data_IF_581260409983
#
_entry.id   IF_581260409983
#
_cell.length_a   1.000
_cell.length_b   1.000
_cell.length_c   1.000
_cell.angle_alpha   90.00
_cell.angle_beta   90.00
_cell.angle_gamma   90.00
#
_symmetry.space_group_name_H-M   'P 1'
#
loop_
_entity.id
_entity.type
_entity.pdbx_description
1 polymer ?
#
# COMPACT_ATOMS: atom_id res chain seq x y z
N UNK A 1 43.74 20.43 -23.13
CA UNK A 1 43.68 20.96 -21.51
C UNK A 1 42.05 21.13 -21.76
N UNK A 2 41.03 20.01 -22.14
CA UNK A 2 39.31 20.37 -22.28
C UNK A 2 38.80 19.42 -21.39
N UNK A 3 39.13 18.56 -20.88
CA UNK A 3 38.50 17.28 -20.66
C UNK A 3 38.38 17.30 -19.04
N UNK A 4 38.33 18.08 -18.26
CA UNK A 4 37.79 18.77 -17.05
C UNK A 4 37.19 19.35 -16.51
N UNK A 5 36.31 19.98 -17.48
CA UNK A 5 35.48 21.31 -17.44
C UNK A 5 34.01 20.39 -17.81
N UNK A 6 33.84 19.48 -18.74
CA UNK A 6 32.58 18.48 -18.88
C UNK A 6 31.96 17.89 -17.47
N UNK A 7 33.34 17.25 -16.96
CA UNK A 7 33.02 16.28 -15.46
C UNK A 7 32.81 17.03 -14.28
N UNK A 8 32.82 18.31 -14.42
CA UNK A 8 32.60 19.18 -13.39
C UNK A 8 31.28 19.83 -13.46
N UNK A 9 30.50 20.11 -14.36
CA UNK A 9 29.47 20.83 -15.03
C UNK A 9 28.52 19.81 -15.15
N UNK A 10 28.58 18.24 -15.00
CA UNK A 10 27.94 17.01 -15.10
C UNK A 10 28.11 16.58 -13.40
N UNK A 11 28.93 16.88 -12.72
CA UNK A 11 28.72 16.59 -11.19
C UNK A 11 27.94 17.38 -10.55
N UNK A 12 28.02 19.04 -11.03
CA UNK A 12 27.38 20.10 -10.57
C UNK A 12 25.78 19.87 -10.92
N UNK A 13 25.70 20.00 -12.07
CA UNK A 13 23.99 19.16 -12.26
C UNK A 13 23.38 18.53 -11.82
N UNK A 14 24.19 17.43 -11.83
CA UNK A 14 23.65 16.02 -10.99
C UNK A 14 23.57 16.13 -9.93
N UNK A 15 24.61 17.22 -8.75
CA UNK A 15 24.12 17.56 -7.18
C UNK A 15 22.91 18.91 -6.99
N UNK A 16 22.44 19.48 -8.13
CA UNK A 16 21.90 20.70 -7.90
C UNK A 16 20.57 19.98 -8.59
N UNK A 17 20.59 18.99 -8.90
CA UNK A 17 19.18 17.78 -9.92
C UNK A 17 18.62 17.12 -8.68
N UNK A 18 20.15 16.92 -7.32
CA UNK A 18 20.52 15.95 -6.34
C UNK A 18 19.61 16.78 -5.33
N UNK A 19 19.57 18.07 -5.49
CA UNK A 19 18.96 19.07 -4.12
C UNK A 19 17.49 19.39 -4.24
N UNK A 20 17.26 19.50 -6.22
CA UNK A 20 16.29 19.79 -6.55
C UNK A 20 14.85 18.82 -6.08
N UNK A 21 15.84 17.53 -6.47
CA UNK A 21 14.62 16.35 -5.98
C UNK A 21 14.20 16.27 -4.80
N UNK A 22 15.34 16.35 -3.96
CA UNK A 22 15.41 16.53 -2.21
C UNK A 22 13.85 17.44 -1.53
N UNK A 23 14.18 18.73 -2.53
CA UNK A 23 12.65 19.37 -2.49
C UNK A 23 11.62 19.05 -3.20
N UNK A 24 11.56 17.68 -4.48
CA UNK A 24 10.53 18.12 -5.44
C UNK A 24 10.17 16.19 -4.16
N UNK A 25 8.80 15.97 -4.31
CA UNK A 25 8.10 15.09 -3.58
C UNK A 25 8.88 13.66 -4.07
N UNK A 26 8.52 12.51 -3.15
CA UNK A 26 8.75 11.36 -3.20
C UNK A 26 7.96 11.38 -4.47
N UNK A 27 8.54 10.31 -5.36
CA UNK A 27 8.00 9.30 -6.57
C UNK A 27 6.90 8.88 -6.56
N UNK A 28 5.48 8.63 -6.91
CA UNK A 28 4.42 7.98 -6.86
C UNK A 28 4.57 6.94 -8.10
N UNK A 29 4.11 5.77 -7.86
CA UNK A 29 4.62 4.55 -8.63
C UNK A 29 2.49 3.75 -8.82
N UNK A 30 1.47 3.57 -10.12
CA UNK A 30 0.29 3.22 -9.67
C UNK A 30 0.34 2.42 -10.85
N UNK A 31 0.09 0.79 -10.11
CA UNK A 31 -0.67 0.32 -11.21
C UNK A 31 -2.40 0.29 -11.44
N UNK A 32 -2.75 0.79 -12.51
CA UNK A 32 -3.91 1.06 -13.14
C UNK A 32 -4.63 0.46 -14.13
N UNK A 33 -6.05 -0.30 -14.53
CA UNK A 33 -6.76 -0.63 -15.77
C UNK A 33 -6.24 -0.03 -16.52
N UNK A 34 -5.84 -0.45 -18.08
CA UNK A 34 -5.39 0.08 -19.26
C UNK A 34 -6.14 1.12 -19.23
N UNK A 35 -7.79 1.77 -19.57
CA UNK A 35 -8.66 2.43 -19.72
C UNK A 35 -7.96 4.11 -19.17
N UNK A 36 -7.09 3.24 -18.21
CA UNK A 36 -7.16 5.01 -17.10
C UNK A 36 -5.91 5.18 -17.42
N UNK A 37 -4.35 4.64 -17.86
CA UNK A 37 -3.53 4.75 -17.75
C UNK A 37 -3.05 6.40 -18.69
N UNK A 38 -4.01 6.47 -19.40
CA UNK A 38 -3.55 7.44 -20.88
C UNK A 38 -4.34 9.01 -20.05
N UNK A 39 -5.63 8.90 -19.58
CA UNK A 39 -5.99 9.83 -18.78
C UNK A 39 -5.86 10.49 -17.25
N UNK A 40 -5.26 9.18 -16.77
CA UNK A 40 -4.60 9.89 -14.96
C UNK A 40 -4.46 11.42 -14.86
N UNK A 41 -3.12 11.42 -15.38
CA UNK A 41 -2.74 11.97 -15.02
C UNK A 41 -3.60 14.19 -15.49
N UNK A 42 -4.51 13.98 -16.40
CA UNK A 42 -5.47 14.90 -16.54
C UNK A 42 -6.51 14.74 -15.57
N UNK A 43 -6.71 13.51 -15.31
CA UNK A 43 -8.45 13.53 -14.05
C UNK A 43 -7.73 14.10 -13.13
N UNK A 44 -6.64 13.58 -12.27
CA UNK A 44 -5.69 13.61 -11.25
C UNK A 44 -5.37 14.82 -11.01
N UNK A 45 -5.21 15.55 -11.83
CA UNK A 45 -4.45 17.03 -12.28
C UNK A 45 -2.86 16.82 -11.88
N UNK A 46 -2.07 15.90 -11.47
CA UNK A 46 -0.84 15.71 -11.45
C UNK A 46 0.01 15.63 -12.27
N UNK A 47 1.36 16.09 -12.32
CA UNK A 47 2.30 15.81 -13.00
C UNK A 47 3.03 14.40 -13.41
N UNK A 48 3.64 14.20 -14.76
CA UNK A 48 4.11 13.14 -14.77
C UNK A 48 5.87 12.96 -14.36
N UNK A 49 6.13 13.77 -13.66
CA UNK A 49 7.33 13.92 -12.96
C UNK A 49 7.74 13.21 -11.44
N UNK A 50 6.44 13.85 -10.80
CA UNK A 50 5.89 13.03 -9.65
C UNK A 50 5.03 11.74 -9.86
N UNK A 51 4.39 11.60 -10.64
CA UNK A 51 3.59 10.36 -10.81
C UNK A 51 4.08 9.28 -12.06
N UNK A 52 4.15 7.77 -12.13
CA UNK A 52 4.23 7.32 -13.33
C UNK A 52 3.09 6.25 -13.21
N UNK A 53 2.37 6.09 -14.23
CA UNK A 53 1.13 4.88 -13.78
C UNK A 53 1.51 4.14 -15.57
N UNK A 54 1.02 2.89 -15.20
CA UNK A 54 1.16 1.78 -16.03
C UNK A 54 -0.43 0.74 -15.65
N UNK A 55 -0.24 -0.10 -16.51
CA UNK A 55 -1.31 -1.43 -16.43
C UNK A 55 -0.10 -2.47 -16.70
N UNK A 56 -1.10 -3.86 -15.89
CA UNK A 56 -0.23 -4.54 -16.23
C UNK A 56 -0.29 -5.45 -18.09
N UNK A 57 0.41 -6.19 -18.16
CA UNK A 57 0.66 -6.56 -19.96
C UNK A 57 -0.74 -7.18 -20.09
N UNK A 58 -1.17 -7.14 -21.00
CA UNK A 58 -2.60 -7.66 -21.44
C UNK A 58 -2.15 -8.83 -21.55
N UNK A 59 -3.05 -9.77 -21.27
CA UNK A 59 -3.60 -11.24 -21.02
C UNK A 59 -2.68 -11.77 -19.40
N UNK A 60 -1.29 -11.07 -19.34
CA UNK A 60 -0.68 -11.53 -18.11
C UNK A 60 -1.29 -11.16 -16.41
N UNK A 61 -1.29 -12.21 -15.40
CA UNK A 61 -1.45 -12.59 -14.32
C UNK A 61 -0.15 -12.31 -13.64
N UNK A 62 0.20 -11.16 -13.49
CA UNK A 62 1.42 -11.23 -12.54
C UNK A 62 1.93 -11.59 -11.22
N UNK A 63 0.33 -11.41 -10.47
CA UNK A 63 0.43 -11.14 -9.33
C UNK A 63 0.94 -9.85 -8.42
N UNK A 64 0.72 -9.92 -7.08
CA UNK A 64 1.11 -8.59 -6.67
C UNK A 64 2.74 -8.54 -6.60
N UNK A 65 3.50 -9.53 -6.61
CA UNK A 65 4.63 -9.31 -6.24
C UNK A 65 5.25 -8.96 -7.96
N UNK A 66 4.83 -10.19 -8.93
CA UNK A 66 5.20 -9.72 -10.02
C UNK A 66 4.64 -8.37 -10.78
N UNK A 67 3.72 -7.99 -10.14
CA UNK A 67 3.10 -6.51 -10.92
C UNK A 67 3.70 -5.14 -10.17
N UNK A 68 4.81 -5.24 -8.73
CA UNK A 68 5.32 -4.46 -8.13
C UNK A 68 6.77 -4.51 -9.01
N UNK A 69 7.07 -5.85 -9.37
CA UNK A 69 8.45 -5.75 -10.64
C UNK A 69 8.19 -5.06 -11.80
N UNK A 70 7.05 -5.53 -12.61
CA UNK A 70 6.89 -4.56 -13.63
C UNK A 70 6.58 -3.06 -13.71
N UNK A 71 6.12 -2.87 -12.28
CA UNK A 71 5.66 -1.23 -12.10
C UNK A 71 6.96 -0.70 -11.93
N UNK A 72 7.78 -1.11 -11.51
CA UNK A 72 9.51 -0.82 -11.00
C UNK A 72 10.02 -0.78 -12.68
N UNK A 73 10.23 -1.53 -13.13
CA UNK A 73 11.28 -1.64 -14.49
C UNK A 73 10.28 -1.06 -15.48
N UNK A 74 9.14 -0.72 -15.33
CA UNK A 74 8.09 0.30 -16.46
C UNK A 74 9.03 1.93 -16.36
N UNK A 75 8.60 1.74 -14.97
CA UNK A 75 9.18 3.20 -14.49
C UNK A 75 10.73 3.86 -14.71
N UNK A 76 11.42 2.58 -14.70
CA UNK A 76 13.01 2.72 -14.28
C UNK A 76 13.04 3.01 -16.09
N UNK A 77 12.63 1.93 -16.78
CA UNK A 77 12.89 2.12 -18.25
C UNK A 77 12.55 3.25 -19.33
N UNK A 78 11.11 4.12 -18.73
CA UNK A 78 11.11 5.28 -19.08
C UNK A 78 12.05 6.59 -18.23
N UNK A 79 12.44 6.53 -17.29
CA UNK A 79 13.10 7.54 -17.00
C UNK A 79 14.69 7.52 -17.02
N UNK A 80 15.33 6.54 -16.76
CA UNK A 80 16.80 6.22 -16.67
C UNK A 80 17.22 4.97 -17.73
N UNK A 81 16.97 4.46 -19.06
CA UNK A 81 17.21 3.10 -19.41
C UNK A 81 18.27 3.07 -19.35
N UNK A 82 19.56 3.46 -19.28
CA UNK A 82 21.10 3.26 -18.88
C UNK A 82 21.31 3.05 -17.88
N UNK A 83 20.22 3.42 -16.89
CA UNK A 83 20.75 2.68 -15.39
C UNK A 83 20.35 1.83 -14.78
N UNK A 84 21.37 1.17 -14.04
CA UNK A 84 21.03 -0.38 -13.20
C UNK A 84 19.88 -0.37 -12.45
N UNK A 85 19.53 -1.19 -12.16
CA UNK A 85 18.53 -1.00 -11.26
C UNK A 85 18.64 -0.90 -9.61
N UNK A 86 19.79 -1.14 -9.51
CA UNK A 86 20.53 -1.07 -8.15
C UNK A 86 20.84 0.24 -8.10
N UNK A 87 21.43 1.23 -8.85
CA UNK A 87 21.93 2.35 -9.18
C UNK A 87 20.39 3.34 -9.23
N UNK A 88 19.18 2.91 -9.72
CA UNK A 88 17.95 3.14 -10.00
C UNK A 88 17.26 3.31 -8.83
N UNK A 89 17.51 2.32 -8.40
CA UNK A 89 16.57 2.10 -6.38
C UNK A 89 17.02 2.83 -5.76
N UNK A 90 18.18 3.20 -5.42
CA UNK A 90 18.83 4.24 -4.61
C UNK A 90 18.89 5.66 -4.85
N UNK A 91 18.11 6.20 -5.96
CA UNK A 91 18.18 6.91 -6.15
C UNK A 91 17.69 7.86 -5.23
N UNK A 92 16.18 7.71 -4.85
CA UNK A 92 14.93 8.33 -4.32
C UNK A 92 14.10 7.44 -3.57
N UNK A 93 13.28 8.37 -2.99
CA UNK A 93 12.15 7.34 -2.19
C UNK A 93 10.80 7.28 -3.11
N UNK A 94 10.11 6.07 -3.31
CA UNK A 94 8.65 5.68 -4.14
C UNK A 94 8.20 4.91 -3.11
N UNK A 95 6.74 5.31 -3.78
CA UNK A 95 5.25 4.68 -3.70
C UNK A 95 4.54 4.44 -4.03
N UNK A 96 4.59 2.60 -3.98
CA UNK A 96 3.81 2.12 -4.82
C UNK A 96 2.51 1.77 -4.31
N UNK A 97 1.50 1.89 -5.67
CA UNK A 97 0.28 1.35 -5.27
C UNK A 97 -0.29 0.79 -6.35
N UNK A 98 -1.30 -0.55 -5.77
CA UNK A 98 -1.53 -1.36 -6.99
C UNK A 98 -3.25 -1.41 -7.19
N UNK A 99 -3.49 -0.72 -8.18
CA UNK A 99 -4.94 -0.52 -8.38
C UNK A 99 -5.41 -1.20 -9.72
N UNK A 100 -4.53 -1.63 -10.58
CA UNK A 100 -4.62 -2.76 -11.42
C UNK A 100 -5.82 -3.49 -11.61
N UNK A 101 -6.28 -4.13 -10.44
CA UNK A 101 -7.29 -5.18 -10.49
C UNK A 101 -8.20 -5.19 -11.06
N UNK A 102 -8.82 -6.39 -11.70
CA UNK A 102 -9.67 -6.12 -12.41
C UNK A 102 -11.45 -6.15 -11.75
N UNK A 103 -11.31 -5.73 -10.47
CA UNK A 103 -12.38 -5.11 -9.93
C UNK A 103 -13.72 -5.81 -9.96
N UNK A 104 -13.63 -7.73 -9.89
CA UNK A 104 -14.50 -8.31 -10.42
C UNK A 104 -15.76 -8.61 -9.13
N UNK A 105 -15.05 -8.24 -7.74
CA UNK A 105 -15.84 -7.94 -6.63
C UNK A 105 -16.90 -6.79 -6.47
N UNK A 106 -16.24 -5.41 -6.90
CA UNK A 106 -16.87 -4.02 -7.33
C UNK A 106 -16.98 -3.64 -8.69
N UNK A 107 -18.19 -4.56 -9.38
CA UNK A 107 -18.31 -4.40 -10.62
C UNK A 107 -18.70 -2.55 -10.99
N UNK A 108 -19.21 -2.27 -10.09
CA UNK A 108 -19.89 -0.59 -10.53
C UNK A 108 -18.54 0.28 -10.72
N UNK A 109 -17.59 0.08 -9.88
CA UNK A 109 -16.56 1.12 -10.04
C UNK A 109 -15.28 0.19 -10.47
N UNK A 110 -15.03 -0.47 -11.64
CA UNK A 110 -14.30 -1.63 -12.53
C UNK A 110 -13.95 -0.48 -13.56
N UNK A 111 -14.32 0.33 -13.71
CA UNK A 111 -14.07 1.09 -15.16
C UNK A 111 -13.34 1.92 -14.98
N UNK A 112 -13.61 2.95 -13.54
CA UNK A 112 -13.08 3.79 -12.98
C UNK A 112 -11.43 3.86 -12.49
N UNK A 113 -11.43 2.23 -12.18
CA UNK A 113 -10.58 1.78 -10.64
C UNK A 113 -10.90 2.19 -9.38
N UNK A 114 -10.64 1.03 -8.87
CA UNK A 114 -11.42 1.18 -7.22
C UNK A 114 -10.23 2.28 -6.18
N UNK A 115 -9.06 3.07 -6.99
CA UNK A 115 -8.47 3.65 -5.68
C UNK A 115 -9.03 5.23 -6.60
N UNK A 116 -9.67 5.67 -7.22
CA UNK A 116 -10.15 6.93 -7.82
C UNK A 116 -11.57 6.45 -7.69
N UNK A 117 -12.38 5.84 -6.72
CA UNK A 117 -13.51 5.40 -5.94
C UNK A 117 -13.89 6.90 -4.98
N UNK A 118 -15.31 7.62 -5.62
CA UNK A 118 -15.24 8.95 -4.93
C UNK A 118 -15.27 8.34 -3.36
N UNK A 119 -14.96 9.29 -2.60
CA UNK A 119 -15.43 8.77 -1.17
C UNK A 119 -15.91 10.20 -0.30
N UNK A 120 -17.09 10.33 -0.35
CA UNK A 120 -17.98 11.45 0.35
C UNK A 120 -17.52 11.66 2.06
N UNK A 121 -16.58 12.29 2.56
CA UNK A 121 -16.41 12.52 3.98
C UNK A 121 -16.47 13.90 4.20
N UNK A 122 -17.56 14.20 5.14
CA UNK A 122 -17.79 15.90 5.83
C UNK A 122 -16.58 15.88 6.44
N UNK A 123 -15.94 17.10 5.92
CA UNK A 123 -14.81 18.01 6.48
C UNK A 123 -15.61 19.68 7.13
N UNK A 124 -16.34 19.36 7.85
CA UNK A 124 -17.10 20.86 8.05
C UNK A 124 -15.93 21.98 8.37
N UNK A 125 -14.88 21.76 9.24
CA UNK A 125 -13.93 22.74 8.76
C UNK A 125 -13.25 23.24 7.68
N UNK A 126 -13.17 22.69 6.55
CA UNK A 126 -12.65 22.17 5.20
C UNK A 126 -13.23 22.34 4.23
N UNK A 127 -14.32 22.68 4.49
CA UNK A 127 -15.42 21.78 3.38
C UNK A 127 -15.00 20.62 2.61
N UNK A 128 -16.51 20.36 1.86
CA UNK A 128 -16.87 19.08 1.32
C UNK A 128 -15.34 19.36 0.16
N UNK A 129 -14.89 18.08 -0.09
CA UNK A 129 -13.98 18.31 -1.78
C UNK A 129 -15.03 16.83 -2.59
N UNK A 130 -16.02 17.72 -3.65
CA UNK A 130 -16.31 17.23 -4.49
C UNK A 130 -15.21 15.77 -4.97
N UNK A 131 -13.98 16.38 -5.24
CA UNK A 131 -12.93 15.78 -5.90
C UNK A 131 -11.77 14.85 -5.03
N UNK A 132 -12.92 14.51 -3.48
CA UNK A 132 -12.06 13.22 -2.75
C UNK A 132 -12.64 11.96 -3.45
N UNK A 133 -11.48 11.38 -3.52
CA UNK A 133 -11.43 9.77 -3.80
C UNK A 133 -10.52 9.49 -2.81
N UNK A 134 -10.38 8.05 -2.92
CA UNK A 134 -9.74 7.07 -2.17
C UNK A 134 -8.18 7.43 -2.40
N UNK A 135 -7.78 7.29 -3.31
CA UNK A 135 -6.15 8.36 -3.76
C UNK A 135 -6.08 8.93 -2.39
N UNK A 136 -6.55 10.24 -2.74
CA UNK A 136 -6.33 11.42 -2.09
C UNK A 136 -6.23 11.30 -0.48
N UNK A 137 -7.05 10.57 -0.27
CA UNK A 137 -7.56 9.72 1.47
C UNK A 137 -5.77 8.85 1.72
N UNK A 138 -5.92 8.04 0.86
CA UNK A 138 -4.70 7.29 1.22
C UNK A 138 -2.91 7.94 1.24
N UNK A 139 -2.98 8.83 0.53
CA UNK A 139 -1.55 9.55 0.18
C UNK A 139 -1.19 10.13 1.07
N UNK A 140 -1.56 11.23 2.04
CA UNK A 140 -0.83 11.70 3.00
C UNK A 140 -0.55 10.89 4.26
N UNK A 141 -0.85 9.48 4.24
CA UNK A 141 -0.08 8.67 5.38
C UNK A 141 0.74 7.76 5.18
N UNK A 142 0.73 7.59 3.17
CA UNK A 142 1.97 6.91 3.43
C UNK A 142 3.23 8.16 2.90
N UNK A 143 2.91 9.40 2.50
CA UNK A 143 3.96 10.42 2.66
C UNK A 143 4.46 10.06 4.01
N UNK A 144 3.56 10.74 4.78
CA UNK A 144 4.30 10.67 6.73
C UNK A 144 5.39 9.61 6.80
N UNK A 145 4.75 8.24 6.29
CA UNK A 145 5.87 7.12 6.57
C UNK A 145 6.70 7.12 5.95
N UNK A 146 6.87 7.27 5.00
CA UNK A 146 7.90 7.51 3.89
C UNK A 146 9.31 8.73 3.96
N UNK A 147 8.14 9.48 4.62
CA UNK A 147 9.22 10.69 5.61
C UNK A 147 10.18 10.51 6.64
N UNK A 148 9.20 9.57 7.41
CA UNK A 148 9.67 9.15 8.59
C UNK A 148 10.50 7.51 8.70
N UNK A 149 10.46 7.19 7.50
CA UNK A 149 11.82 5.80 7.06
C UNK A 149 13.60 6.16 6.83
N UNK A 150 13.85 5.81 7.63
CA UNK A 150 14.96 5.60 7.55
C UNK A 150 15.50 5.24 5.94
N UNK A 151 16.69 6.06 5.68
CA UNK A 151 17.27 5.84 4.43
C UNK A 151 17.89 4.87 3.30
N UNK A 152 17.61 3.66 4.32
CA UNK A 152 18.34 2.24 3.74
C UNK A 152 16.51 1.74 3.39
N UNK A 153 15.45 2.63 3.39
CA UNK A 153 14.11 1.96 3.11
C UNK A 153 13.34 2.90 2.09
N UNK A 154 13.88 2.73 0.66
CA UNK A 154 13.46 3.89 -0.61
C UNK A 154 12.07 3.15 -0.77
N UNK A 155 11.28 2.47 -0.73
CA UNK A 155 10.10 1.66 -1.64
C UNK A 155 8.86 1.20 -0.63
N UNK A 156 8.11 2.19 -0.21
CA UNK A 156 6.80 1.58 0.07
C UNK A 156 5.56 1.08 -0.94
N UNK A 157 4.70 -0.24 -0.80
CA UNK A 157 3.87 -0.66 -0.92
C UNK A 157 2.96 -0.66 -0.52
N UNK A 158 1.60 -0.31 -1.47
CA UNK A 158 0.25 -0.34 -0.66
C UNK A 158 -0.41 -0.88 -1.44
N UNK A 159 -1.79 -1.27 -0.83
CA UNK A 159 -2.93 -1.89 -1.40
C UNK A 159 -3.62 -0.28 -2.20
N UNK A 160 -4.56 -0.35 -3.23
CA UNK A 160 -5.28 0.67 -4.06
C UNK A 160 -6.56 0.24 -2.97
N UNK A 161 -7.14 -0.21 -2.80
CA UNK A 161 -8.55 -0.86 -2.42
C UNK A 161 -8.48 -0.47 -0.96
N UNK A 162 -7.92 -0.11 -0.33
CA UNK A 162 -8.51 0.64 1.02
C UNK A 162 -7.98 1.98 1.67
N UNK A 163 -8.69 2.43 2.51
CA UNK A 163 -8.34 3.24 3.55
C UNK A 163 -7.95 3.37 5.03
N UNK A 164 -6.79 3.29 5.55
CA UNK A 164 -6.12 3.56 5.99
C UNK A 164 -6.06 4.57 7.11
N UNK A 165 -6.14 4.92 8.15
CA UNK A 165 -6.14 6.08 9.39
C UNK A 165 -5.34 5.98 10.37
N UNK A 166 -4.04 6.60 11.07
CA UNK A 166 -3.58 6.72 11.95
C UNK A 166 -3.74 8.25 12.69
N UNK A 167 -4.13 8.21 13.75
CA UNK A 167 -4.48 9.38 14.51
C UNK A 167 -3.74 9.55 15.71
N UNK A 168 -2.98 8.57 15.73
CA UNK A 168 -1.74 8.98 16.71
C UNK A 168 -0.28 8.81 15.95
N UNK A 169 1.02 9.75 16.90
CA UNK A 169 2.11 9.73 15.96
C UNK A 169 2.47 8.13 15.93
N UNK A 170 3.72 8.62 14.52
CA UNK A 170 4.02 6.99 13.85
C UNK A 170 5.15 6.99 14.84
N UNK A 171 5.13 5.70 15.13
CA UNK A 171 6.75 5.21 16.00
C UNK A 171 7.65 5.39 15.39
N UNK A 172 8.99 5.19 15.98
CA UNK A 172 10.00 5.12 15.13
C UNK A 172 10.16 3.74 14.42
N UNK A 173 10.91 3.88 12.80
CA UNK A 173 10.75 3.06 11.85
C UNK A 173 12.41 2.53 12.14
N UNK A 174 12.50 0.78 12.02
CA UNK A 174 13.68 0.58 12.84
C UNK A 174 14.35 0.15 11.39
N UNK A 175 15.71 0.00 11.28
CA UNK A 175 16.69 0.32 10.22
C UNK A 175 16.54 -1.52 9.71
N UNK A 176 15.77 -1.96 9.24
CA UNK A 176 15.58 -3.25 8.59
C UNK A 176 15.44 -3.46 6.75
N UNK A 177 15.68 -4.56 6.45
CA UNK A 177 15.25 -5.21 5.15
C UNK A 177 14.31 -4.86 4.99
N UNK A 178 13.24 -5.28 5.69
CA UNK A 178 11.30 -5.48 5.79
C UNK A 178 10.86 -4.69 6.59
N UNK A 179 10.24 -3.45 6.52
CA UNK A 179 8.85 -3.32 7.77
C UNK A 179 7.29 -3.59 7.17
N UNK A 180 6.75 -4.18 7.71
CA UNK A 180 5.30 -4.27 7.63
C UNK A 180 4.46 -3.42 8.47
N UNK A 181 3.29 -2.96 8.44
CA UNK A 181 2.72 -2.48 9.42
C UNK A 181 1.61 -3.52 9.59
N UNK A 182 0.41 -3.15 10.33
CA UNK A 182 -0.61 -4.24 10.96
C UNK A 182 -1.23 -3.69 11.84
N UNK A 183 -2.76 -4.12 12.09
CA UNK A 183 -3.75 -3.67 13.18
C UNK A 183 -3.65 -4.73 14.14
N UNK A 184 -3.66 -4.77 15.54
CA UNK A 184 -4.83 -5.51 16.69
C UNK A 184 -5.70 -5.41 15.92
N UNK A 185 -6.75 -6.43 15.79
CA UNK A 185 -7.95 -6.71 15.67
C UNK A 185 -8.48 -7.90 15.98
N UNK A 186 -9.48 -8.43 16.00
CA UNK A 186 -10.46 -9.77 16.54
C UNK A 186 -10.25 -10.28 16.11
N UNK A 187 -9.51 -11.96 16.21
CA UNK A 187 -9.40 -13.03 15.23
C UNK A 187 -10.52 -13.04 13.94
N UNK A 188 -12.15 -12.86 13.99
CA UNK A 188 -12.77 -13.10 12.97
C UNK A 188 -12.53 -12.21 12.34
N UNK A 189 -12.07 -11.10 12.02
CA UNK A 189 -11.04 -9.96 11.05
C UNK A 189 -10.24 -10.39 10.47
N UNK A 190 -9.36 -11.11 11.73
CA UNK A 190 -8.01 -11.16 10.92
C UNK A 190 -7.70 -12.42 9.80
N UNK A 191 -8.62 -13.78 10.17
CA UNK A 191 -9.10 -14.50 9.31
C UNK A 191 -9.32 -14.27 7.55
N UNK A 192 -9.49 -13.35 7.45
CA UNK A 192 -9.83 -12.98 6.32
C UNK A 192 -8.54 -12.33 5.08
N UNK A 193 -7.78 -11.81 6.29
CA UNK A 193 -6.33 -11.13 5.18
C UNK A 193 -5.04 -11.95 5.83
N UNK A 194 -4.11 -11.49 5.58
CA UNK A 194 -2.51 -11.54 5.89
C UNK A 194 -2.18 -11.43 7.57
N UNK A 195 -1.77 -12.43 8.25
CA UNK A 195 -0.82 -12.17 9.63
C UNK A 195 0.05 -12.41 10.05
N UNK A 196 0.82 -10.89 10.66
CA UNK A 196 1.89 -11.00 10.79
C UNK A 196 2.19 -12.12 12.44
N UNK A 197 2.94 -12.99 12.60
CA UNK A 197 2.80 -13.62 13.87
C UNK A 197 4.61 -13.06 14.56
N UNK A 198 4.15 -12.90 15.76
CA UNK A 198 5.34 -12.60 16.45
C UNK A 198 5.49 -13.54 18.11
N UNK A 199 6.67 -13.60 18.48
CA UNK A 199 6.64 -14.03 19.80
C UNK A 199 6.63 -12.98 21.05
N UNK A 200 5.81 -13.52 21.82
CA UNK A 200 5.75 -12.39 22.72
C UNK A 200 7.12 -12.27 24.10
N UNK A 201 8.16 -12.15 23.75
CA UNK A 201 8.85 -11.74 23.91
C UNK A 201 9.93 -10.79 22.82
N UNK A 202 9.63 -10.88 21.76
CA UNK A 202 9.68 -9.98 20.56
C UNK A 202 8.94 -9.65 19.40
N UNK A 203 8.12 -9.11 19.76
CA UNK A 203 6.70 -8.39 19.30
C UNK A 203 6.40 -7.43 18.05
N UNK A 204 7.77 -7.05 17.86
CA UNK A 204 8.23 -6.06 16.61
C UNK A 204 8.94 -6.77 16.00
N UNK A 205 8.96 -7.96 15.92
CA UNK A 205 9.99 -8.95 14.93
C UNK A 205 9.17 -10.54 14.32
N UNK A 206 9.03 -10.52 13.54
CA UNK A 206 8.40 -11.32 12.66
C UNK A 206 9.37 -12.48 13.29
N UNK A 207 8.24 -13.63 13.44
CA UNK A 207 8.51 -14.87 13.09
C UNK A 207 8.22 -15.67 12.18
N UNK A 208 7.09 -15.60 11.69
CA UNK A 208 5.92 -15.77 10.19
C UNK A 208 4.84 -15.01 10.00
N UNK A 209 4.73 -15.20 8.72
CA UNK A 209 3.32 -14.67 8.11
C UNK A 209 2.41 -16.01 7.94
N UNK A 210 0.85 -15.91 7.99
CA UNK A 210 0.23 -16.65 7.76
C UNK A 210 -0.91 -16.14 6.64
N UNK A 211 -1.56 -17.02 5.60
CA UNK A 211 -2.52 -15.76 4.68
C UNK A 211 -3.96 -16.59 4.53
N UNK A 212 -4.59 -15.71 5.80
CA UNK A 212 -6.02 -16.22 6.14
C UNK A 212 -5.96 -17.18 6.31
N UNK A 213 -5.79 -17.16 7.57
CA UNK A 213 -5.42 -18.11 8.53
C UNK A 213 -6.75 -18.96 9.07
N UNK A 214 -7.14 -19.77 9.58
CA UNK A 214 -8.86 -20.12 10.25
C UNK A 214 -8.89 -19.66 11.32
N UNK A 215 -9.69 -19.48 12.34
CA UNK A 215 -9.95 -19.30 13.52
C UNK A 215 -9.36 -20.15 14.32
N UNK A 216 -9.24 -21.45 14.12
CA UNK A 216 -8.69 -22.51 14.98
C UNK A 216 -7.28 -21.95 15.33
N UNK A 217 -6.67 -21.96 13.94
CA UNK A 217 -5.44 -21.59 14.22
C UNK A 217 -4.78 -20.26 14.74
N UNK A 218 -5.62 -18.96 14.37
CA UNK A 218 -5.71 -18.17 15.48
C UNK A 218 -5.92 -18.18 16.77
N UNK A 219 -6.94 -19.03 17.03
CA UNK A 219 -7.16 -19.35 18.55
C UNK A 219 -6.00 -20.04 19.48
N UNK A 220 -5.11 -21.29 18.52
CA UNK A 220 -4.14 -21.77 18.94
C UNK A 220 -2.41 -21.19 19.16
N UNK A 221 -2.67 -19.91 18.42
CA UNK A 221 -1.39 -19.25 18.36
C UNK A 221 -1.54 -18.16 19.54
N UNK A 222 -2.98 -17.92 19.86
CA UNK A 222 -2.86 -17.00 21.02
C UNK A 222 -2.48 -16.81 21.88
N UNK A 223 -2.21 -18.52 22.47
CA UNK A 223 -2.06 -19.10 23.87
C UNK A 223 0.19 -18.21 23.81
N UNK A 224 0.30 -18.12 22.65
CA UNK A 224 1.99 -18.17 22.94
C UNK A 224 2.50 -16.96 21.92
N UNK A 225 1.56 -16.49 21.04
CA UNK A 225 2.26 -15.92 20.46
C UNK A 225 1.52 -14.57 20.15
N UNK A 226 1.56 -13.43 19.58
CA UNK A 226 1.01 -12.17 19.48
C UNK A 226 0.64 -12.08 17.60
N UNK A 227 -0.33 -11.80 17.13
CA UNK A 227 -0.54 -10.99 15.79
C UNK A 227 -1.08 -9.49 15.48
N UNK A 228 -0.61 -9.43 14.08
CA UNK A 228 -0.93 -8.19 13.72
C UNK A 228 -1.70 -8.58 12.33
N UNK A 229 -3.00 -8.25 11.93
CA UNK A 229 -3.72 -8.52 10.93
C UNK A 229 -2.85 -7.41 9.96
N UNK A 230 -2.25 -7.31 8.74
CA UNK A 230 -1.46 -7.13 7.87
C UNK A 230 -2.37 -6.36 7.41
N UNK A 231 -2.09 -4.87 6.45
CA UNK A 231 -3.31 -3.52 6.42
C UNK A 231 -2.41 -3.16 4.89
N UNK A 232 -1.58 -4.13 4.25
CA UNK A 232 -1.55 -3.84 2.96
C UNK A 232 -0.30 -2.58 2.73
N UNK A 233 0.24 -2.19 4.15
CA UNK A 233 1.33 -1.33 3.88
C UNK A 233 3.14 -2.08 4.31
N UNK A 234 3.85 -2.03 3.22
CA UNK A 234 5.41 -2.81 3.38
C UNK A 234 6.19 -1.51 3.10
N UNK A 235 7.38 -1.63 4.06
CA UNK A 235 8.48 -0.58 3.59
C UNK A 235 9.46 -1.78 3.21
N UNK A 236 10.38 -1.52 1.86
CA UNK A 236 11.39 -2.24 1.49
C UNK A 236 12.62 -1.52 1.16
N UNK A 237 13.51 -2.29 1.84
CA UNK A 237 15.40 -2.29 1.65
C UNK A 237 15.32 -2.04 -0.01
N UNK A 238 16.31 -1.86 -0.82
CA UNK A 238 16.98 -1.96 -2.06
C UNK A 238 17.06 -3.05 -2.43
N UNK A 239 18.01 -3.76 -1.69
CA UNK A 239 17.89 -5.51 -1.38
C UNK A 239 16.82 -5.95 -1.16
N UNK A 240 15.54 -6.02 -0.87
CA UNK A 240 14.55 -6.54 -0.68
C UNK A 240 13.61 -6.54 -2.14
N UNK A 241 13.66 -5.39 -2.46
CA UNK A 241 12.88 -5.15 -3.71
C UNK A 241 13.82 -5.58 -5.07
N UNK A 242 14.83 -5.93 -4.53
CA UNK A 242 15.45 -6.50 -5.52
C UNK A 242 15.55 -8.27 -5.90
N UNK A 243 15.49 -8.79 -4.74
CA UNK A 243 14.99 -10.06 -4.50
C UNK A 243 13.54 -10.23 -4.94
N UNK A 244 12.64 -9.48 -4.79
CA UNK A 244 11.44 -9.44 -4.75
C UNK A 244 11.64 -9.23 -6.70
N UNK A 245 11.62 -9.05 -6.98
CA UNK A 245 12.01 -8.73 -8.71
C UNK A 245 13.33 -9.76 -9.36
N UNK A 246 13.99 -10.32 -8.46
CA UNK A 246 14.24 -11.69 -9.03
C UNK A 246 13.61 -13.02 -8.75
N UNK A 247 12.74 -13.07 -7.49
CA UNK A 247 11.56 -14.00 -7.70
C UNK A 247 10.44 -14.14 -8.84
N UNK A 248 10.35 -12.66 -9.18
CA UNK A 248 9.14 -12.36 -10.13
C UNK A 248 9.76 -12.54 -11.65
N UNK A 249 10.99 -12.66 -12.05
CA UNK A 249 11.59 -13.63 -13.16
C UNK A 249 11.90 -15.41 -13.60
N UNK A 250 11.82 -15.71 -14.51
CA UNK A 250 11.69 -17.18 -14.40
C UNK A 250 13.10 -17.57 -14.61
N UNK A 251 13.75 -18.68 -14.31
CA UNK A 251 14.97 -18.87 -13.45
C UNK A 251 16.46 -18.69 -14.87
N UNK A 252 16.27 -18.69 -15.62
CA UNK A 252 16.74 -17.99 -16.77
C UNK A 252 16.48 -16.20 -17.49
N UNK A 253 15.85 -15.67 -16.30
CA UNK A 253 16.01 -14.39 -16.17
C UNK A 253 15.25 -13.38 -17.23
N UNK A 254 14.48 -14.87 -18.40
CA UNK A 254 13.83 -14.30 -19.97
C UNK A 254 12.35 -13.72 -19.61
N UNK A 255 11.58 -14.33 -19.09
CA UNK A 255 10.06 -14.23 -18.91
C UNK A 255 10.02 -13.42 -17.28
N UNK A 256 8.87 -12.74 -17.06
CA UNK A 256 7.95 -12.35 -15.90
C UNK A 256 7.47 -13.75 -15.76
N UNK A 257 7.26 -14.01 -14.52
CA UNK A 257 6.25 -14.76 -13.48
C UNK A 257 5.46 -14.47 -13.34
N UNK A 258 4.15 -15.42 -12.74
CA UNK A 258 3.49 -14.58 -11.54
C UNK A 258 4.30 -15.06 -10.15
N UNK A 259 3.91 -13.92 -9.48
CA UNK A 259 4.39 -14.10 -7.96
C UNK A 259 3.73 -13.18 -7.13
N UNK A 260 3.53 -13.46 -5.86
CA UNK A 260 3.05 -12.75 -5.07
C UNK A 260 3.40 -12.55 -3.95
N UNK A 261 3.27 -10.96 -3.56
CA UNK A 261 4.03 -10.30 -2.41
C UNK A 261 3.51 -11.03 -1.46
N UNK A 262 1.98 -11.66 -1.20
CA UNK A 262 1.76 -11.59 0.30
C UNK A 262 1.83 -13.51 0.24
N UNK A 263 1.53 -13.89 -0.42
CA UNK A 263 1.39 -15.39 -0.34
C UNK A 263 2.71 -16.43 -0.51
N UNK A 264 4.01 -15.25 -1.18
CA UNK A 264 4.88 -16.12 -1.55
C UNK A 264 6.35 -15.25 -0.78
N UNK A 265 6.31 -14.12 -1.71
CA UNK A 265 7.79 -13.54 -0.73
C UNK A 265 7.21 -13.52 0.49
N UNK A 266 6.00 -13.01 1.68
CA UNK A 266 5.40 -12.87 2.59
C UNK A 266 5.80 -13.92 3.17
N UNK A 267 5.26 -15.15 2.98
CA UNK A 267 5.31 -16.40 3.62
C UNK A 267 6.93 -16.85 3.40
N UNK A 268 8.23 -16.23 2.77
CA UNK A 268 9.46 -17.15 2.97
C UNK A 268 9.93 -15.36 3.89
N UNK A 269 9.05 -14.83 4.67
CA UNK A 269 10.14 -13.53 5.75
C UNK A 269 9.98 -14.36 7.29
N UNK A 270 10.41 -14.02 8.06
CA UNK A 270 10.52 -14.28 9.02
C UNK A 270 12.12 -15.21 9.67
N UNK A 271 11.71 -15.46 11.56
CA UNK A 271 12.48 -16.40 12.12
C UNK A 271 12.28 -17.66 11.62
N UNK A 272 10.84 -17.85 11.42
CA UNK A 272 10.20 -19.73 11.26
C UNK A 272 9.86 -19.07 9.98
N UNK A 273 10.31 -19.12 8.80
CA UNK A 273 9.39 -18.74 7.45
C UNK A 273 9.01 -20.05 7.04
N UNK A 274 7.86 -19.85 6.50
CA UNK A 274 6.82 -20.83 5.68
C UNK A 274 6.87 -21.48 4.20
N UNK A 275 8.08 -20.75 3.69
CA UNK A 275 8.52 -20.71 2.78
C UNK A 275 9.98 -20.71 2.77
N UNK A 276 10.79 -22.07 2.44
CA UNK A 276 12.10 -22.03 2.17
C UNK A 276 13.09 -21.82 1.15
N UNK A 277 13.59 -20.51 1.18
CA UNK A 277 14.24 -19.23 0.57
C UNK A 277 15.89 -19.26 1.45
N UNK A 278 16.99 -19.49 0.61
CA UNK A 278 18.02 -19.54 0.58
C UNK A 278 18.62 -17.94 0.65
N UNK A 279 18.01 -17.20 0.10
CA UNK A 279 18.07 -15.36 -0.10
C UNK A 279 16.99 -14.58 1.00
N UNK A 280 15.62 -15.21 0.18
CA UNK A 280 14.00 -14.09 1.39
C UNK A 280 14.80 -14.27 2.39
N UNK A 281 14.78 -15.82 3.44
CA UNK A 281 15.05 -16.24 4.37
C UNK A 281 15.99 -15.04 5.85
N UNK A 282 16.90 -14.83 4.59
CA UNK A 282 18.28 -13.92 5.29
C UNK A 282 17.58 -12.12 5.77
N UNK A 283 16.71 -11.81 5.38
CA UNK A 283 15.97 -10.47 5.28
C UNK A 283 15.77 -10.51 6.95
N UNK A 284 16.08 -8.91 7.09
CA UNK A 284 15.55 -8.52 8.51
C UNK A 284 14.23 -7.82 8.31
N UNK A 285 13.62 -8.03 9.50
CA UNK A 285 11.99 -7.94 8.94
C UNK A 285 11.51 -7.81 10.78
N UNK A 286 10.89 -6.51 10.59
CA UNK A 286 10.22 -6.23 11.41
C UNK A 286 8.58 -5.88 11.33
N UNK A 287 7.78 -6.08 11.94
CA UNK A 287 5.67 -5.78 12.31
C UNK A 287 5.58 -4.67 12.90
N UNK A 288 5.34 -3.36 12.84
CA UNK A 288 5.13 -2.40 13.82
C UNK A 288 3.22 -2.22 13.31
N UNK A 289 2.79 -2.12 14.84
CA UNK A 289 1.45 -1.58 15.10
C UNK A 289 1.15 -0.13 14.41
N UNK A 290 0.10 -0.02 13.59
CA UNK A 290 -0.04 1.38 13.27
C UNK A 290 -0.77 2.06 13.98
N UNK A 291 0.22 3.25 14.80
CA UNK A 291 -0.28 3.62 16.30
C UNK A 291 -1.82 4.57 15.84
N UNK A 292 -2.89 4.33 17.00
CA UNK A 292 -3.90 4.32 16.37
C UNK A 292 -5.00 4.05 15.23
N UNK A 293 -4.63 2.92 14.57
CA UNK A 293 -4.68 2.82 13.42
C UNK A 293 -6.34 2.24 12.84
N UNK A 294 -7.25 2.96 11.83
CA UNK A 294 -7.88 2.43 11.40
C UNK A 294 -8.29 1.70 10.01
N UNK A 295 -9.11 0.46 9.54
CA UNK A 295 -8.53 0.15 8.42
C UNK A 295 -9.94 0.35 7.92
N UNK A 296 -10.62 0.37 6.43
CA UNK A 296 -11.88 0.58 5.55
C UNK A 296 -11.33 0.11 4.22
N UNK A 297 -12.08 -1.11 4.17
CA UNK A 297 -11.53 -2.04 2.99
C UNK A 297 -12.76 -1.55 2.02
N UNK A 298 -12.64 -1.58 0.51
CA UNK A 298 -13.03 -1.08 -0.33
C UNK A 298 -13.19 -2.41 -2.07
N UNK A 299 -13.10 -3.25 -0.87
CA UNK A 299 -12.85 -4.80 -1.69
C UNK A 299 -13.92 -5.34 -2.43
N UNK A 300 -15.23 -5.11 -1.95
CA UNK A 300 -16.60 -5.49 -2.36
C UNK A 300 -17.18 -4.32 -2.43
N UNK A 301 -18.50 -4.69 -3.08
CA UNK A 301 -19.84 -3.81 -3.15
C UNK A 301 -20.50 -3.68 -1.53
N UNK A 302 -20.33 -4.19 -0.94
CA UNK A 302 -20.98 -4.57 0.88
C UNK A 302 -19.95 -3.79 1.20
N UNK A 303 -18.45 -3.82 1.43
CA UNK A 303 -16.85 -3.01 2.17
C UNK A 303 -17.46 -2.06 1.55
N UNK A 304 -17.76 -1.42 0.12
CA UNK A 304 -17.71 -0.10 -0.10
C UNK A 304 -19.05 0.22 1.07
N UNK A 305 -20.14 0.00 0.85
CA UNK A 305 -21.26 0.71 1.71
C UNK A 305 -21.15 1.04 3.08
N UNK A 306 -20.29 -0.33 3.71
CA UNK A 306 -19.95 -0.53 5.13
C UNK A 306 -19.06 0.74 5.10
N UNK A 307 -17.58 0.57 5.10
CA UNK A 307 -16.52 1.34 4.49
C UNK A 307 -16.75 2.52 4.99
N UNK A 308 -17.78 3.27 3.68
CA UNK A 308 -17.82 4.51 3.44
C UNK A 308 -19.12 5.33 4.60
N UNK A 309 -19.62 4.47 4.84
CA UNK A 309 -20.79 4.86 6.34
C UNK A 309 -19.75 5.03 7.73
N UNK A 310 -18.76 3.91 7.90
CA UNK A 310 -18.32 3.96 8.80
C UNK A 310 -17.37 5.47 8.55
N UNK A 311 -16.71 5.51 7.40
CA UNK A 311 -15.81 6.76 7.23
C UNK A 311 -16.42 8.09 7.27
N UNK A 312 -17.51 8.45 7.28
CA UNK A 312 -18.72 9.65 6.85
C UNK A 312 -18.81 9.43 8.37
N UNK A 313 -18.98 8.54 9.11
CA UNK A 313 -18.84 8.85 11.00
C UNK A 313 -18.18 9.09 11.85
N UNK A 314 -17.05 9.30 11.05
CA UNK A 314 -15.85 9.80 11.90
C UNK A 314 -15.63 10.77 12.32
N UNK A 315 -16.06 11.98 11.31
CA UNK A 315 -15.65 12.98 11.60
C UNK A 315 -17.24 13.64 12.55
N UNK A 316 -18.24 13.43 12.09
CA UNK A 316 -19.21 13.12 13.13
C UNK A 316 -20.30 12.85 13.09
N UNK A 317 -21.63 12.17 13.85
CA UNK A 317 -22.16 11.14 14.12
C UNK A 317 -23.42 12.45 13.08
N UNK A 318 -24.21 12.29 12.17
CA UNK A 318 -24.64 12.88 11.10
C UNK A 318 -26.51 12.72 11.55
N UNK A 319 -26.46 11.65 12.76
CA UNK A 319 -27.56 11.48 12.94
C UNK A 319 -27.63 12.50 14.55
N UNK A 320 -26.71 13.28 14.75
CA UNK A 320 -26.70 14.43 15.77
C UNK A 320 -27.01 15.82 15.15
N UNK A 321 -26.22 15.63 13.88
CA UNK A 321 -26.23 16.87 13.19
C UNK A 321 -27.81 17.27 12.39
N UNK A 322 -28.22 16.09 11.95
CA UNK A 322 -29.43 15.98 11.37
C UNK A 322 -30.80 15.88 12.68
N UNK A 323 -30.60 16.44 13.63
CA UNK A 323 -31.28 15.82 14.72
C UNK A 323 -31.99 14.36 14.33
N UNK A 324 -31.64 13.71 13.93
CA UNK A 324 -32.19 11.91 13.79
C UNK A 324 -32.30 11.18 14.86
N UNK A 325 -33.66 10.98 15.54
CA UNK A 325 -33.55 10.11 16.82
C UNK A 325 -33.15 8.34 16.06
N UNK A 326 -33.47 8.50 15.00
CA UNK A 326 -33.53 7.02 14.54
C UNK A 326 -32.09 6.45 14.34
N UNK A 327 -31.98 5.10 15.32
CA UNK A 327 -30.75 4.03 15.42
C UNK A 327 -31.06 3.12 14.54
N UNK A 328 -30.04 3.01 13.48
CA UNK A 328 -30.54 2.18 12.07
C UNK A 328 -30.27 0.70 12.69
N UNK A 329 -30.66 0.01 12.08
CA UNK A 329 -30.38 -1.42 12.47
C UNK A 329 -29.14 -2.31 12.36
N UNK A 330 -28.48 -3.33 12.91
CA UNK A 330 -27.08 -3.08 12.60
C UNK A 330 -26.71 -3.80 11.13
N UNK A 331 -28.10 -4.44 10.45
CA UNK A 331 -28.05 -4.68 9.42
C UNK A 331 -28.54 -3.69 8.19
N UNK A 332 -28.88 -2.39 8.71
CA UNK A 332 -29.64 -1.67 7.37
C UNK A 332 -28.25 -0.21 7.66
N UNK A 333 -28.62 -0.21 5.92
CA UNK A 333 -27.11 1.25 5.56
C UNK A 333 -28.30 1.97 5.09
N UNK A 334 -28.80 3.01 6.37
CA UNK A 334 -29.50 3.72 6.15
C UNK A 334 -28.48 5.59 6.14
N UNK A 335 -28.56 6.00 5.35
CA UNK A 335 -27.75 7.56 4.79
C UNK A 335 -28.70 8.52 4.43
N UNK A 336 -28.82 9.60 5.15
CA UNK A 336 -29.71 10.81 4.62
C UNK A 336 -30.84 10.59 4.45
N UNK A 337 -31.64 9.50 5.24
CA UNK A 337 -33.05 9.16 4.98
C UNK A 337 -33.60 9.33 6.48
N UNK A 338 -35.27 9.58 6.53
CA UNK A 338 -35.92 9.60 7.36
C UNK A 338 -37.08 8.03 7.47
N UNK A 339 -36.82 7.54 8.38
CA UNK A 339 -37.38 6.58 8.53
C UNK A 339 -39.03 6.50 9.25
N UNK A 340 -39.89 6.62 8.49
CA UNK A 340 -41.29 6.68 9.69
C UNK A 340 -41.65 5.46 10.33
N UNK A 341 -41.22 3.81 10.01
CA UNK A 341 -41.18 2.43 10.76
C UNK A 341 -40.88 2.81 11.27
N UNK A 342 -41.50 2.28 12.47
CA UNK A 342 -40.84 1.47 14.08
C UNK A 342 -40.53 0.12 13.26
N UNK A 343 -39.36 0.12 13.62
CA UNK A 343 -38.65 -1.44 13.00
C UNK A 343 -39.11 -2.48 14.80
#
# INVERSE_FOLDING_TARGET
>A
MDIRIENLSYFCFRKIRWSLRMIMGMKKLLSLPPNLVDCFHAVEHVSTEEWFCTSDPVGARLGSGGGTTWLLEASRRKEAPDVSVEEWLGQEKRILLHAGGQSRRLPGYAPSGKILTPIPVFRWARGQRLSQNLLSLQLPLYERIMKKAPESLHTLIASGDVYIRANQPLQEIPEVDVVCYGLWVEPSLAKNHGVFVSSRKSPDTLDFMLQKPSLETLGELAGSHLFLMDIGIWLLSDKAVRLLMKHSYTEDGKAMKAYDLYAEFGLALGKNPRITDSELNQLSVAILPLPGGEFYHYGTSRELISSTLAVQNLVRDQRAIMQRKVKPHPAMFVQNAVLHQKL
#
